data_IF_906342965540
#
_entry.id   IF_906342965540
#
_cell.length_a   1.000
_cell.length_b   1.000
_cell.length_c   1.000
_cell.angle_alpha   90.00
_cell.angle_beta   90.00
_cell.angle_gamma   90.00
#
_symmetry.space_group_name_H-M   'P 1'
#
loop_
_entity.id
_entity.type
_entity.pdbx_description
1 polymer ?
#
# COMPACT_ATOMS: atom_id res chain seq x y z
N UNK A 1 -51.45 -0.56 -39.24
CA UNK A 1 -50.46 0.68 -39.39
C UNK A 1 -50.32 0.69 -37.52
N UNK A 2 -48.96 0.13 -37.61
CA UNK A 2 -48.73 0.90 -35.61
C UNK A 2 -48.43 1.88 -35.95
N UNK A 3 -49.34 3.26 -34.45
CA UNK A 3 -48.62 4.34 -34.04
C UNK A 3 -47.31 4.05 -33.65
N UNK A 4 -46.74 4.24 -34.76
CA UNK A 4 -45.01 4.57 -34.10
C UNK A 4 -45.22 5.75 -33.14
N UNK A 5 -44.96 5.75 -32.05
CA UNK A 5 -44.33 6.84 -31.04
C UNK A 5 -43.35 7.17 -31.02
N UNK A 6 -43.62 8.83 -30.82
CA UNK A 6 -42.32 9.76 -30.57
C UNK A 6 -41.09 8.91 -30.01
N UNK A 7 -40.30 8.99 -30.34
CA UNK A 7 -38.72 8.13 -29.98
C UNK A 7 -39.27 9.03 -28.74
N UNK A 8 -38.84 10.83 -28.68
CA UNK A 8 -38.44 11.46 -27.66
C UNK A 8 -39.65 11.06 -26.33
N UNK A 9 -40.49 10.60 -26.63
CA UNK A 9 -41.73 10.48 -25.19
C UNK A 9 -41.36 8.92 -24.93
N UNK A 10 -40.88 7.85 -25.51
CA UNK A 10 -40.66 6.83 -25.25
C UNK A 10 -39.19 6.74 -24.83
N UNK A 11 -38.42 8.02 -24.58
CA UNK A 11 -37.03 7.96 -24.11
C UNK A 11 -37.19 8.18 -22.74
N UNK A 12 -38.24 9.47 -22.74
CA UNK A 12 -38.83 10.44 -21.13
C UNK A 12 -39.29 8.92 -20.16
N UNK A 13 -40.32 8.46 -20.84
CA UNK A 13 -40.61 7.33 -20.26
C UNK A 13 -39.55 6.20 -19.90
N UNK A 14 -38.62 5.69 -20.28
CA UNK A 14 -37.69 5.19 -19.96
C UNK A 14 -36.83 5.63 -19.14
N UNK A 15 -36.36 6.41 -18.94
CA UNK A 15 -35.58 7.48 -18.43
C UNK A 15 -35.93 7.38 -16.92
N UNK A 16 -37.42 7.91 -16.98
CA UNK A 16 -38.14 7.92 -15.70
C UNK A 16 -38.64 6.28 -15.25
N UNK A 17 -38.58 5.58 -15.61
CA UNK A 17 -38.50 4.46 -15.25
C UNK A 17 -36.92 3.93 -14.54
N UNK A 18 -36.41 4.32 -15.08
CA UNK A 18 -34.61 4.03 -14.69
C UNK A 18 -34.73 4.89 -13.83
N UNK A 19 -35.03 6.09 -13.13
CA UNK A 19 -34.71 6.93 -12.34
C UNK A 19 -35.53 6.18 -10.76
N UNK A 20 -36.71 5.35 -11.17
CA UNK A 20 -37.77 4.69 -10.52
C UNK A 20 -37.39 3.40 -9.58
N UNK A 21 -36.33 2.77 -10.34
CA UNK A 21 -35.03 1.61 -9.99
C UNK A 21 -36.43 0.34 -11.41
N UNK A 22 -37.23 0.68 -11.86
CA UNK A 22 -37.80 0.14 -12.54
C UNK A 22 -37.31 -1.01 -14.00
N UNK A 23 -36.37 -1.71 -13.52
CA UNK A 23 -35.30 -2.10 -14.44
C UNK A 23 -35.53 -2.83 -15.84
N UNK A 24 -37.14 -3.59 -15.86
CA UNK A 24 -37.50 -4.19 -16.39
C UNK A 24 -38.46 -3.39 -17.56
N UNK A 25 -39.23 -2.52 -17.30
CA UNK A 25 -40.06 -1.81 -17.71
C UNK A 25 -39.31 -0.62 -18.50
N UNK A 26 -37.47 -0.13 -17.38
CA UNK A 26 -36.96 0.62 -18.25
C UNK A 26 -36.47 -0.10 -19.97
N UNK A 27 -36.23 -0.87 -19.63
CA UNK A 27 -35.52 -2.33 -20.59
C UNK A 27 -36.59 -2.10 -21.72
N UNK A 28 -37.50 -2.45 -21.38
CA UNK A 28 -38.70 -2.26 -22.47
C UNK A 28 -38.75 -1.16 -23.08
N UNK A 29 -39.17 -0.23 -22.67
CA UNK A 29 -39.36 0.99 -22.90
C UNK A 29 -38.37 1.69 -24.45
N UNK A 30 -36.78 1.44 -23.36
CA UNK A 30 -35.39 1.32 -24.00
C UNK A 30 -35.27 0.65 -25.79
N UNK A 31 -36.01 -0.76 -25.73
CA UNK A 31 -36.19 -1.27 -26.51
C UNK A 31 -37.03 -0.83 -27.69
N UNK A 32 -38.39 -0.40 -27.32
CA UNK A 32 -39.07 0.16 -28.10
C UNK A 32 -38.47 1.56 -28.83
N UNK A 33 -37.55 2.47 -28.00
CA UNK A 33 -37.17 3.48 -28.63
C UNK A 33 -36.25 3.23 -29.23
N UNK A 34 -35.35 2.77 -29.07
CA UNK A 34 -34.44 2.27 -30.12
C UNK A 34 -34.73 1.55 -31.39
N UNK A 35 -36.10 0.22 -31.37
CA UNK A 35 -36.76 0.00 -32.44
C UNK A 35 -37.77 0.75 -33.72
N UNK A 36 -37.79 2.25 -32.62
CA UNK A 36 -38.27 3.29 -33.63
C UNK A 36 -37.25 4.63 -34.34
N UNK A 37 -36.25 4.56 -33.56
CA UNK A 37 -34.93 5.17 -34.08
C UNK A 37 -34.24 4.35 -35.44
N UNK A 38 -33.96 2.61 -35.02
CA UNK A 38 -33.84 2.36 -36.27
C UNK A 38 -34.83 2.31 -37.38
N UNK A 39 -35.84 1.94 -37.31
CA UNK A 39 -37.06 2.31 -38.31
C UNK A 39 -36.81 3.80 -39.27
N UNK A 40 -36.69 4.25 -38.08
CA UNK A 40 -36.55 5.69 -39.19
C UNK A 40 -34.73 6.17 -39.61
N UNK A 41 -34.42 4.60 -39.38
CA UNK A 41 -32.61 5.28 -40.40
C UNK A 41 -31.24 5.42 -39.40
N UNK A 42 -31.94 6.15 -38.01
CA UNK A 42 -31.02 7.13 -36.77
C UNK A 42 -30.58 6.07 -36.30
N UNK A 43 -29.30 5.04 -37.15
CA UNK A 43 -28.65 4.54 -36.34
C UNK A 43 -27.28 4.43 -35.00
N UNK A 44 -26.93 5.83 -35.29
CA UNK A 44 -26.10 6.60 -33.99
C UNK A 44 -27.20 6.15 -32.63
N UNK A 45 -28.01 7.37 -32.80
CA UNK A 45 -29.00 7.37 -31.98
C UNK A 45 -30.07 6.10 -31.33
N UNK A 46 -30.00 5.04 -32.32
CA UNK A 46 -30.61 3.76 -31.73
C UNK A 46 -29.09 3.25 -30.98
N UNK A 47 -28.20 3.02 -31.63
CA UNK A 47 -27.09 2.41 -30.79
C UNK A 47 -26.80 2.99 -29.37
N UNK A 48 -27.12 4.39 -28.86
CA UNK A 48 -26.81 4.98 -27.66
C UNK A 48 -27.75 4.45 -27.21
N UNK A 49 -29.39 4.45 -27.50
CA UNK A 49 -30.40 3.41 -26.85
C UNK A 49 -30.15 2.23 -26.47
N UNK A 50 -29.78 1.48 -27.90
CA UNK A 50 -29.62 -0.35 -27.48
C UNK A 50 -28.28 -0.10 -26.22
N UNK A 51 -27.66 0.40 -25.96
CA UNK A 51 -26.36 0.25 -24.95
C UNK A 51 -27.14 0.99 -23.74
N UNK A 52 -28.06 1.95 -23.48
CA UNK A 52 -29.12 1.93 -22.39
C UNK A 52 -29.82 0.77 -21.88
N UNK A 53 -30.22 0.45 -23.06
CA UNK A 53 -31.39 -1.00 -23.25
C UNK A 53 -30.54 -2.38 -22.34
N UNK A 54 -29.27 -2.16 -22.87
CA UNK A 54 -28.55 -2.97 -22.36
C UNK A 54 -27.96 -3.24 -20.78
N UNK A 55 -27.64 -2.08 -20.71
CA UNK A 55 -27.05 -2.19 -18.94
C UNK A 55 -28.61 -2.09 -18.10
N UNK A 56 -29.89 -1.68 -18.71
CA UNK A 56 -31.22 -2.00 -17.83
C UNK A 56 -31.87 -3.56 -17.92
N UNK A 57 -31.42 -4.33 -18.89
CA UNK A 57 -31.42 -5.68 -18.63
C UNK A 57 -30.79 -6.22 -17.71
N UNK A 58 -29.03 -6.00 -17.79
CA UNK A 58 -28.37 -6.22 -16.88
C UNK A 58 -28.86 -5.80 -15.05
N UNK A 59 -29.30 -4.81 -14.98
CA UNK A 59 -30.36 -4.30 -13.87
C UNK A 59 -31.20 -4.98 -13.35
N UNK A 60 -31.84 -5.69 -14.66
CA UNK A 60 -33.35 -6.38 -14.53
C UNK A 60 -32.62 -7.93 -13.77
N UNK A 61 -31.29 -8.49 -14.21
CA UNK A 61 -31.07 -9.99 -14.00
C UNK A 61 -30.82 -10.53 -15.24
N UNK A 62 -31.12 -9.63 -16.42
CA UNK A 62 -31.49 -10.56 -17.63
C UNK A 62 -29.34 -9.94 -18.69
N UNK A 63 -28.50 -10.86 -17.28
CA UNK A 63 -27.09 -10.38 -18.28
C UNK A 63 -26.81 -10.85 -19.22
N UNK A 64 -27.02 -12.09 -19.76
CA UNK A 64 -26.47 -13.04 -20.61
C UNK A 64 -27.06 -12.19 -21.79
N UNK A 65 -28.36 -11.85 -21.97
CA UNK A 65 -29.02 -11.22 -22.79
C UNK A 65 -28.13 -9.44 -23.09
N UNK A 66 -27.73 -9.01 -22.17
CA UNK A 66 -27.28 -7.69 -21.95
C UNK A 66 -25.68 -7.60 -22.79
N UNK A 67 -25.40 -9.09 -22.68
CA UNK A 67 -23.99 -9.22 -23.50
C UNK A 67 -23.95 -9.18 -24.37
N UNK A 68 -25.28 -10.19 -25.38
CA UNK A 68 -25.47 -10.23 -26.68
C UNK A 68 -25.75 -8.87 -27.04
N UNK A 69 -26.61 -7.67 -26.88
CA UNK A 69 -26.31 -6.28 -27.03
C UNK A 69 -25.56 -6.16 -26.98
N UNK A 70 -24.77 -5.67 -26.21
CA UNK A 70 -23.04 -5.09 -26.18
C UNK A 70 -22.27 -6.06 -26.87
N UNK A 71 -21.78 -7.10 -27.25
CA UNK A 71 -21.33 -7.37 -28.19
C UNK A 71 -21.98 -7.36 -30.28
N UNK A 72 -23.00 -7.04 -29.90
CA UNK A 72 -23.88 -6.52 -31.15
C UNK A 72 -23.49 -5.50 -31.57
N UNK A 73 -23.38 -4.46 -30.47
CA UNK A 73 -23.03 -2.79 -30.75
C UNK A 73 -21.54 -2.35 -31.19
N UNK A 74 -20.83 -3.97 -30.34
CA UNK A 74 -19.35 -3.28 -30.49
C UNK A 74 -18.80 -4.19 -32.23
N UNK A 75 -19.37 -4.95 -32.53
CA UNK A 75 -19.50 -4.95 -33.88
C UNK A 75 -19.30 -4.19 -34.79
N UNK A 76 -20.28 -3.07 -34.64
CA UNK A 76 -20.59 -2.02 -35.06
C UNK A 76 -19.84 -0.48 -34.39
N UNK A 77 -19.47 -0.64 -33.68
CA UNK A 77 -18.95 0.77 -33.06
C UNK A 77 -17.54 1.36 -33.94
N UNK A 78 -16.63 1.04 -34.71
CA UNK A 78 -15.98 1.20 -35.18
C UNK A 78 -16.86 2.52 -36.57
N UNK A 79 -17.72 2.78 -37.07
CA UNK A 79 -18.51 3.29 -37.97
C UNK A 79 -19.08 4.28 -36.74
N UNK A 80 -19.55 4.35 -35.19
CA UNK A 80 -20.19 5.11 -34.48
C UNK A 80 -19.54 6.24 -34.22
N UNK A 81 -20.18 7.65 -34.39
CA UNK A 81 -19.66 9.06 -33.54
C UNK A 81 -18.82 8.72 -32.38
N UNK A 82 -17.59 9.27 -31.87
CA UNK A 82 -16.63 9.46 -30.94
C UNK A 82 -17.53 9.20 -29.88
N UNK A 83 -18.89 10.06 -28.90
CA UNK A 83 -19.95 10.38 -27.97
C UNK A 83 -20.75 9.37 -27.96
N UNK A 84 -21.28 8.45 -29.14
CA UNK A 84 -22.14 7.57 -28.88
C UNK A 84 -20.99 5.95 -28.73
N UNK A 85 -19.65 5.87 -28.91
CA UNK A 85 -18.76 4.96 -28.37
C UNK A 85 -17.91 5.40 -27.25
N UNK A 86 -18.12 6.65 -26.89
CA UNK A 86 -17.98 6.93 -25.64
C UNK A 86 -19.16 6.24 -24.17
N UNK A 87 -20.52 6.91 -24.84
CA UNK A 87 -21.64 5.98 -24.15
C UNK A 87 -21.63 4.51 -24.17
N UNK A 88 -21.42 4.09 -25.32
CA UNK A 88 -21.64 2.70 -25.20
C UNK A 88 -20.44 1.92 -24.18
N UNK A 89 -19.30 2.57 -24.12
CA UNK A 89 -18.30 2.14 -23.35
C UNK A 89 -18.84 2.43 -21.98
N UNK A 90 -19.28 3.15 -21.27
CA UNK A 90 -20.01 3.52 -20.61
C UNK A 90 -20.77 2.52 -19.69
N UNK A 91 -21.96 2.17 -20.64
CA UNK A 91 -23.20 1.31 -20.15
C UNK A 91 -22.28 -0.21 -20.56
N UNK A 92 -21.46 -0.32 -21.11
CA UNK A 92 -20.81 -1.93 -21.60
C UNK A 92 -20.03 -2.44 -19.81
N UNK A 93 -19.53 -1.08 -19.28
CA UNK A 93 -18.89 -1.39 -17.93
C UNK A 93 -19.65 -1.90 -17.03
N UNK A 94 -20.91 -1.38 -16.91
CA UNK A 94 -22.01 -2.03 -16.10
C UNK A 94 -22.75 -3.45 -16.32
N UNK A 95 -22.71 -3.41 -17.65
CA UNK A 95 -23.06 -5.26 -18.28
C UNK A 95 -21.96 -5.56 -17.99
N UNK A 96 -20.87 -5.23 -17.67
CA UNK A 96 -19.54 -6.44 -17.55
C UNK A 96 -19.61 -6.67 -16.20
N UNK A 97 -19.82 -5.64 -15.39
CA UNK A 97 -19.52 -5.98 -13.90
C UNK A 97 -20.73 -6.88 -13.52
N UNK A 98 -21.97 -6.35 -13.48
CA UNK A 98 -23.08 -7.63 -13.75
C UNK A 98 -22.78 -9.25 -13.88
N UNK A 99 -21.60 -9.41 -14.66
CA UNK A 99 -21.41 -10.50 -15.06
C UNK A 99 -20.18 -10.97 -15.16
N UNK A 100 -19.74 -10.35 -13.86
CA UNK A 100 -18.62 -10.43 -13.21
C UNK A 100 -17.62 -10.75 -13.62
N UNK A 101 -17.19 -9.62 -15.11
CA UNK A 101 -16.09 -9.59 -15.70
C UNK A 101 -15.59 -8.23 -14.45
N UNK A 102 -15.26 -7.93 -13.96
CA UNK A 102 -14.62 -6.66 -12.72
C UNK A 102 -13.45 -6.32 -13.75
N UNK A 103 -12.64 -6.43 -13.88
CA UNK A 103 -11.53 -5.98 -15.10
C UNK A 103 -11.92 -5.45 -16.10
N UNK A 104 -12.59 -6.36 -16.77
CA UNK A 104 -12.77 -6.02 -17.98
C UNK A 104 -13.77 -4.68 -18.08
N UNK A 105 -14.74 -4.67 -17.33
CA UNK A 105 -15.94 -3.45 -16.93
C UNK A 105 -14.51 -2.44 -16.25
N UNK A 106 -13.99 -2.66 -15.79
CA UNK A 106 -13.05 -0.83 -15.35
C UNK A 106 -12.25 -0.79 -16.36
N UNK A 107 -11.16 -1.76 -17.33
CA UNK A 107 -10.85 -1.16 -18.34
C UNK A 107 -12.25 -0.32 -19.27
N UNK A 108 -13.23 -0.74 -19.76
CA UNK A 108 -14.18 -0.04 -20.41
C UNK A 108 -14.61 1.08 -19.71
N UNK A 109 -14.80 1.24 -18.15
CA UNK A 109 -14.95 2.88 -17.40
C UNK A 109 -13.95 3.90 -18.05
N UNK A 110 -13.00 3.16 -17.70
CA UNK A 110 -11.50 4.09 -17.79
C UNK A 110 -11.67 4.60 -19.53
N UNK A 111 -11.49 3.63 -20.56
CA UNK A 111 -11.82 4.51 -21.91
C UNK A 111 -12.99 4.96 -22.33
N UNK A 112 -14.58 5.23 -21.55
CA UNK A 112 -15.27 5.88 -21.27
C UNK A 112 -14.54 7.66 -20.83
N UNK A 113 -14.13 7.38 -19.88
CA UNK A 113 -13.57 8.50 -19.25
C UNK A 113 -12.74 9.30 -19.87
N UNK A 114 -11.77 8.65 -20.16
CA UNK A 114 -10.78 9.26 -21.32
C UNK A 114 -11.82 9.85 -22.70
N UNK A 115 -12.38 9.11 -23.00
CA UNK A 115 -13.03 9.56 -24.15
C UNK A 115 -14.12 11.00 -24.02
N UNK A 116 -14.99 10.73 -23.11
CA UNK A 116 -15.88 11.90 -22.47
C UNK A 116 -14.79 13.43 -22.24
N UNK A 117 -13.30 13.05 -21.48
CA UNK A 117 -12.72 13.75 -21.16
C UNK A 117 -11.99 14.83 -22.84
N UNK A 118 -12.17 13.64 -24.18
CA UNK A 118 -11.49 14.54 -25.05
C UNK A 118 -12.36 15.08 -25.98
N UNK A 119 -13.58 14.46 -25.30
CA UNK A 119 -15.16 15.66 -25.92
C UNK A 119 -15.50 16.78 -24.99
N UNK A 120 -14.46 17.21 -24.45
CA UNK A 120 -14.75 18.21 -23.12
C UNK A 120 -15.77 17.96 -22.22
N UNK A 121 -16.62 16.96 -22.23
CA UNK A 121 -17.87 16.47 -21.07
C UNK A 121 -17.10 15.89 -19.37
N UNK A 122 -16.84 16.91 -18.77
CA UNK A 122 -16.51 16.93 -17.75
C UNK A 122 -17.07 15.97 -16.91
N UNK A 123 -18.66 16.11 -16.59
CA UNK A 123 -19.57 15.63 -16.24
C UNK A 123 -19.83 14.07 -15.98
N UNK A 124 -19.19 13.80 -17.57
CA UNK A 124 -19.55 12.37 -17.88
C UNK A 124 -18.25 11.60 -17.80
N UNK A 125 -16.94 12.48 -17.76
CA UNK A 125 -15.94 12.08 -17.81
C UNK A 125 -15.38 11.76 -16.46
N UNK A 126 -16.16 12.56 -15.19
CA UNK A 126 -16.06 12.81 -14.06
C UNK A 126 -17.01 11.02 -13.37
N UNK A 127 -17.91 10.94 -14.01
CA UNK A 127 -18.94 9.99 -13.53
C UNK A 127 -18.30 8.38 -14.02
N UNK A 128 -17.68 8.21 -15.15
CA UNK A 128 -17.53 7.05 -15.59
C UNK A 128 -15.98 6.81 -14.96
N UNK A 129 -14.87 8.13 -14.81
CA UNK A 129 -14.07 7.66 -13.83
C UNK A 129 -13.69 7.09 -12.29
N UNK A 130 -15.41 7.84 -11.58
CA UNK A 130 -16.03 7.33 -10.37
C UNK A 130 -15.88 5.74 -10.77
N UNK A 131 -16.42 5.26 -11.72
CA UNK A 131 -17.25 4.05 -11.77
C UNK A 131 -15.82 3.52 -12.08
N UNK A 132 -14.98 3.92 -12.57
CA UNK A 132 -13.69 2.89 -12.91
C UNK A 132 -12.91 2.42 -11.62
N UNK A 133 -12.74 3.65 -11.09
CA UNK A 133 -11.67 3.58 -9.71
C UNK A 133 -12.47 2.17 -8.66
N UNK A 134 -13.82 2.59 -8.93
CA UNK A 134 -14.63 1.26 -8.05
C UNK A 134 -14.63 -0.09 -8.72
N UNK A 135 -14.37 -0.22 -9.77
CA UNK A 135 -14.19 -1.63 -10.35
C UNK A 135 -12.74 -2.06 -10.46
N UNK A 136 -11.88 -0.96 -10.18
CA UNK A 136 -10.51 -1.10 -10.15
C UNK A 136 -10.05 -1.69 -8.67
N UNK A 137 -10.40 -0.94 -7.62
CA UNK A 137 -11.04 -1.39 -6.60
C UNK A 137 -11.63 -2.82 -6.22
N UNK A 138 -12.54 -3.56 -7.12
CA UNK A 138 -13.58 -4.50 -6.64
C UNK A 138 -12.53 -5.08 -7.24
N UNK A 139 -11.79 -5.18 -8.42
CA UNK A 139 -11.13 -6.32 -9.04
C UNK A 139 -9.67 -6.70 -8.28
N UNK A 140 -8.75 -5.53 -8.02
CA UNK A 140 -7.40 -5.68 -7.64
C UNK A 140 -7.62 -6.13 -6.26
N UNK A 141 -8.40 -5.12 -5.35
CA UNK A 141 -8.39 -4.86 -4.23
C UNK A 141 -7.07 -3.70 -3.57
N UNK A 142 -7.66 -2.90 -2.36
CA UNK A 142 -7.15 -1.68 -2.01
C UNK A 142 -5.35 -1.78 -2.30
N UNK A 143 -4.45 -2.32 -2.33
CA UNK A 143 -3.20 -2.49 -2.54
C UNK A 143 -2.69 -2.55 -4.06
N UNK A 144 -3.39 -3.40 -4.87
CA UNK A 144 -2.62 -3.43 -6.30
C UNK A 144 -3.69 -2.23 -6.60
N UNK A 145 -4.82 -1.41 -6.36
CA UNK A 145 -5.42 -1.06 -7.36
C UNK A 145 -4.77 1.12 -6.87
N UNK A 146 -3.77 0.55 -5.85
CA UNK A 146 -3.00 2.16 -5.55
C UNK A 146 -2.31 3.14 -6.96
N UNK A 147 -1.34 2.03 -7.39
CA UNK A 147 -1.02 2.54 -8.73
C UNK A 147 -2.37 2.58 -10.15
N UNK A 148 -3.44 1.86 -10.41
CA UNK A 148 -4.27 2.12 -11.06
C UNK A 148 -5.21 3.11 -10.47
N UNK A 149 -5.38 3.74 -9.57
CA UNK A 149 -5.93 4.48 -9.32
C UNK A 149 -5.59 6.47 -9.23
N UNK A 150 -4.19 6.25 -8.44
CA UNK A 150 -3.23 7.46 -9.12
C UNK A 150 -2.75 7.37 -10.65
N UNK A 151 -2.73 6.70 -11.61
CA UNK A 151 -2.46 6.56 -12.82
C UNK A 151 -4.25 7.33 -13.30
N UNK A 152 -5.37 6.49 -13.18
CA UNK A 152 -6.74 7.34 -13.36
C UNK A 152 -6.56 8.54 -12.99
N UNK A 153 -6.72 9.10 -11.52
CA UNK A 153 -6.90 10.44 -10.75
C UNK A 153 -5.91 11.44 -11.67
N UNK A 154 -4.80 11.09 -12.18
CA UNK A 154 -3.88 11.75 -12.94
C UNK A 154 -4.31 12.51 -14.69
N UNK A 155 -4.89 11.34 -14.86
CA UNK A 155 -5.64 12.02 -16.24
C UNK A 155 -7.06 12.57 -16.15
N UNK A 156 -7.87 12.84 -14.90
CA UNK A 156 -8.96 13.71 -14.86
C UNK A 156 -8.91 14.90 -14.68
N UNK A 157 -10.02 15.88 -14.85
CA UNK A 157 -9.82 17.38 -14.69
C UNK A 157 -9.16 17.60 -13.10
N UNK A 158 -8.61 18.27 -12.98
CA UNK A 158 -8.08 18.95 -10.90
C UNK A 158 -9.81 19.57 -11.13
N UNK A 159 -10.21 19.63 -9.52
CA UNK A 159 -10.94 20.23 -8.53
C UNK A 159 -12.74 20.27 -9.24
N UNK A 160 -12.81 18.59 -10.29
CA UNK A 160 -14.34 18.40 -10.08
C UNK A 160 -14.72 17.18 -8.95
N UNK A 161 -15.89 17.16 -9.10
CA UNK A 161 -16.78 16.51 -8.22
C UNK A 161 -16.30 15.30 -8.50
N UNK A 162 -16.27 14.54 -9.56
CA UNK A 162 -15.42 12.92 -9.93
C UNK A 162 -14.01 13.14 -9.22
N UNK A 163 -12.96 14.21 -9.48
CA UNK A 163 -11.91 13.91 -9.16
C UNK A 163 -11.88 13.89 -7.46
N UNK A 164 -12.21 14.88 -7.01
CA UNK A 164 -12.50 14.79 -5.73
C UNK A 164 -12.87 13.20 -4.98
N UNK A 165 -13.86 12.41 -5.72
CA UNK A 165 -14.63 11.65 -5.05
C UNK A 165 -13.15 9.88 -5.59
N UNK A 166 -12.78 10.27 -6.53
CA UNK A 166 -11.30 9.31 -6.61
C UNK A 166 -10.78 9.26 -6.05
N UNK A 167 -10.09 10.63 -5.81
CA UNK A 167 -9.40 11.00 -4.82
C UNK A 167 -9.64 10.89 -3.13
N UNK A 168 -10.63 10.59 -2.72
CA UNK A 168 -11.15 9.95 -1.57
C UNK A 168 -11.15 8.59 -1.57
N UNK A 169 -11.18 7.83 -2.62
CA UNK A 169 -11.19 6.47 -3.29
C UNK A 169 -10.24 6.09 -2.55
N UNK A 170 -8.99 6.94 -3.54
CA UNK A 170 -7.59 6.94 -3.51
C UNK A 170 -6.86 6.87 -2.03
N UNK A 171 -6.86 8.21 -1.12
CA UNK A 171 -6.91 8.07 0.19
C UNK A 171 -7.60 7.15 0.90
N UNK A 172 -8.66 6.56 0.58
CA UNK A 172 -9.06 5.04 1.72
C UNK A 172 -8.12 3.99 1.40
N UNK A 173 -8.47 3.80 0.32
CA UNK A 173 -7.72 2.44 -0.35
C UNK A 173 -5.98 3.13 0.31
N UNK A 174 -5.66 4.16 0.64
CA UNK A 174 -3.92 4.57 1.39
C UNK A 174 -4.27 4.59 3.07
N UNK A 175 -5.66 4.38 3.24
CA UNK A 175 -5.49 4.47 4.45
C UNK A 175 -5.96 3.04 5.23
N UNK A 176 -6.05 2.21 4.13
CA UNK A 176 -5.92 0.64 4.43
C UNK A 176 -6.73 0.43 5.69
N UNK A 177 -8.24 0.34 5.38
CA UNK A 177 -9.03 0.01 6.79
C UNK A 177 -9.43 -1.34 6.72
N UNK A 178 -8.75 -2.04 6.04
CA UNK A 178 -9.35 -3.68 6.18
C UNK A 178 -8.16 -4.22 6.77
N UNK A 179 -7.06 -3.42 7.33
CA UNK A 179 -5.80 -4.58 7.63
C UNK A 179 -5.51 -4.86 9.44
N UNK A 180 -5.19 -6.23 9.12
CA UNK A 180 -4.07 -6.88 10.28
C UNK A 180 -2.50 -6.56 10.14
N UNK A 181 -2.71 -4.72 10.64
CA UNK A 181 -1.20 -4.26 10.64
C UNK A 181 -0.55 -3.66 9.67
N UNK A 182 0.61 -2.77 9.71
CA UNK A 182 1.20 -1.51 9.00
C UNK A 182 0.25 0.06 9.49
N UNK A 183 -0.05 -0.22 11.17
CA UNK A 183 -0.78 0.95 10.90
C UNK A 183 0.02 2.00 12.65
N UNK A 184 -0.28 3.42 12.55
CA UNK A 184 0.30 3.89 13.90
C UNK A 184 -1.02 3.67 14.41
N UNK A 185 -0.61 3.09 15.63
CA UNK A 185 -1.93 3.57 17.15
C UNK A 185 -0.85 4.03 18.02
N UNK A 186 -1.77 5.03 18.73
CA UNK A 186 -1.20 5.34 20.13
C UNK A 186 -2.33 5.72 20.91
N UNK A 187 -2.21 5.00 22.35
CA UNK A 187 -2.88 4.80 23.12
C UNK A 187 -2.65 5.98 24.16
N UNK A 188 -4.06 6.68 24.07
CA UNK A 188 -4.81 8.29 24.42
C UNK A 188 -4.08 8.17 26.22
N UNK A 189 -4.14 6.80 27.16
CA UNK A 189 -4.18 6.67 28.11
C UNK A 189 -2.38 6.57 28.76
N UNK A 190 -1.48 6.42 27.32
CA UNK A 190 -0.12 6.77 28.12
C UNK A 190 0.43 7.96 27.31
N UNK A 191 1.68 8.34 28.27
CA UNK A 191 2.16 9.58 27.83
C UNK A 191 2.61 9.95 26.52
N UNK A 192 2.50 10.30 25.46
CA UNK A 192 3.10 10.50 24.16
C UNK A 192 4.47 11.31 24.01
N UNK A 193 4.70 11.87 25.00
CA UNK A 193 5.86 12.74 25.41
C UNK A 193 7.04 12.37 26.07
N UNK A 194 8.23 12.81 26.88
CA UNK A 194 9.22 12.47 27.67
C UNK A 194 10.06 11.30 27.52
N UNK A 195 10.84 11.05 28.07
CA UNK A 195 12.14 9.90 28.11
C UNK A 195 11.47 8.64 27.55
N UNK A 196 10.69 8.49 28.12
CA UNK A 196 10.06 6.84 28.07
C UNK A 196 9.12 6.94 27.03
N UNK A 197 8.34 7.77 26.43
CA UNK A 197 7.84 8.07 25.24
C UNK A 197 9.18 7.59 23.96
N UNK A 198 10.15 8.37 24.13
CA UNK A 198 11.30 8.98 23.49
C UNK A 198 11.57 7.61 22.60
N UNK A 199 11.94 6.73 23.90
CA UNK A 199 12.62 5.71 24.05
C UNK A 199 11.40 4.49 23.14
N UNK A 200 10.28 4.76 23.40
CA UNK A 200 9.06 3.45 23.47
C UNK A 200 9.26 3.44 21.54
N UNK A 201 9.38 5.04 21.11
CA UNK A 201 9.21 5.30 19.72
C UNK A 201 10.56 4.57 18.89
N UNK A 202 11.41 4.12 19.81
CA UNK A 202 12.80 3.27 18.68
C UNK A 202 12.04 2.01 18.19
N UNK A 203 11.30 1.50 19.15
CA UNK A 203 10.61 -0.09 19.06
C UNK A 203 9.56 0.47 17.55
N UNK A 204 8.90 1.74 17.04
CA UNK A 204 7.82 1.89 17.16
C UNK A 204 7.46 1.33 15.65
N UNK A 205 8.63 1.14 14.83
CA UNK A 205 8.66 -0.44 13.93
C UNK A 205 7.67 -1.28 13.84
N UNK A 206 8.22 -2.24 14.80
CA UNK A 206 7.41 -3.42 15.25
C UNK A 206 6.01 -2.70 15.79
N UNK A 207 6.15 -2.11 16.57
CA UNK A 207 4.45 -1.35 16.77
C UNK A 207 3.55 -1.27 15.45
N UNK A 208 4.09 -0.53 15.00
CA UNK A 208 3.39 -0.35 13.59
C UNK A 208 3.06 -1.32 12.99
N UNK A 209 3.87 -1.97 12.47
CA UNK A 209 3.90 -3.98 12.00
C UNK A 209 3.02 -4.78 12.17
N UNK A 210 2.83 -4.62 13.51
CA UNK A 210 2.06 -5.29 14.57
C UNK A 210 0.60 -4.73 14.95
N UNK A 211 0.57 -3.27 14.99
CA UNK A 211 -0.68 -2.32 14.65
C UNK A 211 -0.85 -2.62 16.37
N UNK A 212 0.28 -2.30 17.43
CA UNK A 212 0.19 -2.53 18.66
C UNK A 212 0.04 -0.51 19.04
N UNK A 213 0.19 -0.09 20.54
CA UNK A 213 0.54 1.04 20.93
C UNK A 213 1.83 1.15 20.82
N UNK A 214 2.37 2.03 20.05
CA UNK A 214 3.62 2.86 19.91
C UNK A 214 4.25 3.03 21.18
N UNK A 215 3.55 3.78 21.95
CA UNK A 215 3.53 5.01 23.86
C UNK A 215 3.25 4.07 24.66
N UNK A 216 2.78 2.50 24.70
CA UNK A 216 2.86 1.85 25.68
C UNK A 216 3.34 0.69 26.68
N UNK A 217 4.11 0.74 27.47
CA UNK A 217 4.58 0.24 28.40
C UNK A 217 3.73 -1.44 28.59
N UNK A 218 3.31 -1.83 28.05
CA UNK A 218 2.40 -3.47 28.24
C UNK A 218 2.46 -3.80 26.68
N UNK A 219 2.66 -5.53 27.18
CA UNK A 219 2.21 -5.95 25.76
C UNK A 219 0.84 -6.93 26.14
N UNK A 220 0.61 -7.35 24.78
CA UNK A 220 -0.68 -8.04 24.50
C UNK A 220 -0.80 -9.66 24.82
N UNK A 221 -2.14 -10.00 24.73
CA UNK A 221 -2.37 -11.02 25.15
C UNK A 221 -1.77 -12.07 24.07
N UNK A 222 -1.02 -13.44 24.28
CA UNK A 222 -0.32 -14.24 23.17
C UNK A 222 1.09 -13.74 23.74
N UNK A 223 2.08 -13.02 24.58
CA UNK A 223 3.36 -12.71 24.08
C UNK A 223 4.00 -13.83 24.73
N UNK A 224 3.60 -14.45 25.28
CA UNK A 224 4.12 -15.75 26.17
C UNK A 224 4.52 -16.98 25.08
N UNK A 225 3.06 -17.09 23.93
CA UNK A 225 3.18 -18.20 23.01
C UNK A 225 4.16 -17.44 21.81
N UNK A 226 4.27 -16.03 21.52
CA UNK A 226 5.38 -16.03 21.10
C UNK A 226 6.50 -16.17 21.25
N UNK A 227 6.91 -15.50 22.15
CA UNK A 227 8.15 -15.61 22.59
C UNK A 227 8.95 -17.23 23.06
N UNK A 228 8.09 -17.96 23.07
CA UNK A 228 8.16 -19.54 23.05
C UNK A 228 8.56 -20.21 21.84
N UNK A 229 7.29 -19.79 20.37
CA UNK A 229 7.72 -20.20 19.37
C UNK A 229 8.51 -19.19 18.57
N UNK A 230 9.11 -18.07 18.47
CA UNK A 230 9.87 -16.90 17.78
C UNK A 230 11.28 -17.26 18.30
N UNK A 231 11.48 -17.25 19.69
CA UNK A 231 12.66 -16.97 20.77
C UNK A 231 12.94 -18.20 21.06
N UNK A 232 12.21 -18.94 21.30
CA UNK A 232 12.40 -20.19 22.25
C UNK A 232 12.67 -19.98 23.90
N UNK A 233 12.11 -19.22 24.40
CA UNK A 233 12.10 -18.27 25.55
C UNK A 233 10.80 -18.79 26.39
N UNK A 234 10.86 -19.71 27.47
CA UNK A 234 10.10 -20.09 28.21
C UNK A 234 10.41 -19.68 29.89
N UNK A 235 11.43 -19.11 30.04
CA UNK A 235 11.55 -19.01 31.35
C UNK A 235 12.19 -17.06 31.62
N UNK A 236 12.20 -16.44 32.80
CA UNK A 236 12.30 -15.52 33.37
C UNK A 236 14.44 -15.25 33.21
N UNK A 237 14.74 -16.22 32.98
CA UNK A 237 16.45 -16.35 32.58
C UNK A 237 16.45 -16.16 30.89
N UNK A 238 15.95 -17.12 30.23
CA UNK A 238 16.11 -17.63 28.80
C UNK A 238 15.75 -15.99 27.97
N UNK A 239 14.52 -15.21 29.15
CA UNK A 239 14.13 -13.61 28.59
C UNK A 239 15.38 -12.88 28.84
N UNK A 240 16.08 -13.00 30.05
CA UNK A 240 17.28 -12.09 30.15
C UNK A 240 18.60 -11.87 29.47
N UNK A 241 18.37 -13.06 28.77
CA UNK A 241 19.18 -13.40 27.63
C UNK A 241 19.28 -12.85 26.99
N UNK A 242 17.72 -13.12 25.78
CA UNK A 242 17.63 -12.95 24.96
C UNK A 242 17.64 -10.87 25.06
N UNK A 243 17.11 -10.67 25.96
CA UNK A 243 17.36 -9.16 26.06
C UNK A 243 18.53 -8.82 26.39
N UNK A 244 19.57 -9.16 27.02
CA UNK A 244 20.70 -8.29 26.68
C UNK A 244 21.57 -8.66 25.59
N UNK A 245 21.30 -9.90 24.65
CA UNK A 245 21.77 -10.24 24.12
C UNK A 245 21.47 -8.72 22.96
N UNK A 246 20.22 -8.21 22.43
CA UNK A 246 19.65 -7.04 21.77
C UNK A 246 20.19 -6.17 22.74
N UNK A 247 20.15 -5.65 23.57
CA UNK A 247 20.76 -4.77 24.11
C UNK A 247 22.47 -4.52 23.40
N UNK A 248 22.98 -5.42 23.47
CA UNK A 248 24.58 -5.68 23.42
C UNK A 248 24.55 -5.58 21.31
N UNK A 249 23.38 -5.60 20.99
CA UNK A 249 23.21 -5.85 19.42
C UNK A 249 24.13 -6.99 19.29
N UNK A 250 24.02 -7.95 19.87
CA UNK A 250 24.51 -9.47 19.59
C UNK A 250 23.60 -10.47 18.76
N UNK A 251 22.51 -9.96 18.40
CA UNK A 251 21.37 -10.73 17.47
C UNK A 251 21.35 -10.98 16.33
N UNK A 252 21.88 -9.92 15.82
CA UNK A 252 22.77 -9.74 13.84
C UNK A 252 24.21 -10.68 14.08
N UNK A 253 24.73 -10.71 13.04
CA UNK A 253 25.38 -11.19 12.40
C UNK A 253 26.74 -10.08 12.96
N UNK A 254 27.82 -10.45 13.31
CA UNK A 254 28.75 -9.36 13.80
C UNK A 254 29.22 -8.67 12.47
N UNK A 255 29.51 -9.48 11.71
CA UNK A 255 30.52 -9.57 10.29
C UNK A 255 29.52 -7.92 9.73
N UNK A 256 28.44 -8.20 9.53
CA UNK A 256 27.60 -6.92 9.13
C UNK A 256 28.18 -5.38 9.49
N UNK A 257 28.03 -5.52 10.99
CA UNK A 257 28.68 -3.97 11.67
C UNK A 257 29.87 -3.86 10.90
N UNK A 258 30.55 -5.14 11.14
CA UNK A 258 32.12 -4.91 10.88
C UNK A 258 32.41 -4.52 9.20
N UNK A 259 31.80 -4.73 8.70
CA UNK A 259 31.89 -4.79 7.21
C UNK A 259 31.60 -2.72 6.47
N UNK A 260 30.45 -2.66 7.74
CA UNK A 260 29.99 -0.66 8.02
C UNK A 260 30.94 -0.55 8.52
N UNK A 261 31.95 -0.85 9.55
CA UNK A 261 32.63 0.24 10.02
C UNK A 261 34.32 -0.10 9.74
N UNK A 262 34.50 -0.66 8.16
CA UNK A 262 35.22 -0.50 7.18
C UNK A 262 35.26 0.98 6.48
N UNK A 263 33.85 1.18 6.26
CA UNK A 263 33.81 2.30 5.44
C UNK A 263 33.66 4.06 6.00
N UNK A 264 35.30 4.13 5.72
CA UNK A 264 35.43 5.93 5.47
C UNK A 264 34.66 6.70 4.60
N UNK A 265 34.57 7.74 5.19
CA UNK A 265 33.64 8.89 4.76
C UNK A 265 34.25 9.27 3.27
N UNK A 266 33.80 9.58 2.31
CA UNK A 266 34.27 9.66 1.21
C UNK A 266 34.88 8.46 0.11
N UNK A 267 34.76 7.12 1.15
CA UNK A 267 35.62 5.97 0.51
C UNK A 267 34.97 5.57 -0.63
N UNK A 268 35.39 5.08 -1.55
CA UNK A 268 34.64 4.25 -3.01
C UNK A 268 34.69 3.21 -2.75
N UNK A 269 34.02 1.99 -3.31
CA UNK A 269 33.52 0.73 -3.52
C UNK A 269 34.59 -0.15 -3.38
N UNK A 270 35.60 0.33 -4.33
CA UNK A 270 37.04 -0.40 -4.56
C UNK A 270 37.58 -0.31 -2.80
N UNK A 271 37.72 1.19 -2.54
CA UNK A 271 38.40 1.18 -1.18
C UNK A 271 38.09 0.32 -0.03
N UNK A 272 36.85 0.50 -0.29
CA UNK A 272 35.94 0.19 0.96
C UNK A 272 36.32 -1.62 1.18
N UNK A 273 36.25 -2.00 -0.29
CA UNK A 273 36.34 -3.75 -0.59
C UNK A 273 38.05 -3.93 -0.06
N UNK A 274 39.16 -3.10 -0.40
CA UNK A 274 40.02 -3.51 -0.23
C UNK A 274 40.45 -3.53 1.38
N UNK A 275 39.64 -2.37 2.23
CA UNK A 275 39.66 -2.38 4.02
C UNK A 275 38.68 -3.09 4.31
N UNK A 276 38.16 -3.67 3.87
CA UNK A 276 37.36 -5.13 4.84
C UNK A 276 38.64 -6.44 4.37
N UNK A 277 39.34 -6.59 2.93
CA UNK A 277 40.09 -7.64 3.04
C UNK A 277 41.49 -7.47 3.81
N UNK A 278 41.76 -6.16 3.66
CA UNK A 278 43.03 -5.66 4.69
C UNK A 278 42.57 -6.29 6.34
N UNK A 279 41.64 -6.19 6.74
CA UNK A 279 41.01 -6.15 8.22
C UNK A 279 41.14 -7.34 8.50
N UNK A 280 40.32 -8.49 7.14
CA UNK A 280 40.59 -10.00 7.67
C UNK A 280 41.82 -10.44 7.53
N UNK A 281 42.60 -9.95 6.63
CA UNK A 281 44.35 -10.67 6.82
C UNK A 281 45.09 -10.21 7.68
N UNK A 282 44.72 -9.46 8.55
CA UNK A 282 45.67 -8.90 9.92
C UNK A 282 44.89 -9.70 10.93
N UNK A 283 43.56 -10.70 10.72
CA UNK A 283 43.20 -11.32 11.56
C UNK A 283 43.14 -13.20 11.22
N UNK A 284 44.11 -13.93 10.22
CA UNK A 284 43.97 -14.77 9.60
C UNK A 284 42.74 -15.10 9.44
N UNK A 285 41.93 -14.34 8.76
CA UNK A 285 40.75 -14.85 8.77
C UNK A 285 40.71 -15.70 7.32
N UNK A 286 39.39 -16.58 7.10
CA UNK A 286 39.96 -17.65 6.05
C UNK A 286 39.33 -17.03 4.79
N UNK A 287 39.77 -17.68 3.58
CA UNK A 287 39.58 -17.14 2.23
C UNK A 287 37.77 -16.90 1.67
N UNK A 288 37.58 -18.05 2.27
CA UNK A 288 35.91 -18.44 2.09
C UNK A 288 35.41 -17.12 2.95
N UNK A 289 35.75 -16.91 3.95
CA UNK A 289 34.69 -16.03 4.72
C UNK A 289 34.97 -14.81 3.95
N UNK A 290 36.36 -14.21 3.78
CA UNK A 290 37.05 -12.98 3.03
C UNK A 290 35.93 -12.97 2.30
N UNK A 291 35.47 -14.20 1.26
CA UNK A 291 35.03 -13.69 0.13
C UNK A 291 33.17 -13.52 0.58
N UNK A 292 32.99 -14.14 1.45
CA UNK A 292 31.25 -13.69 2.13
C UNK A 292 31.01 -12.58 2.47
N UNK A 293 31.98 -11.63 3.41
CA UNK A 293 31.99 -10.28 3.99
C UNK A 293 32.03 -9.54 2.61
N UNK A 294 33.35 -9.93 1.84
CA UNK A 294 33.20 -8.89 0.76
C UNK A 294 31.63 -8.75 -0.05
N UNK A 295 31.38 -9.75 -0.49
CA UNK A 295 30.22 -9.75 -1.19
C UNK A 295 28.98 -9.19 -0.44
N UNK A 296 28.46 -9.36 1.10
CA UNK A 296 28.04 -8.68 2.22
C UNK A 296 27.72 -7.11 1.76
N UNK A 297 29.31 -6.09 1.70
CA UNK A 297 29.51 -4.85 0.72
C UNK A 297 28.03 -4.71 -0.28
N UNK A 298 28.71 -5.32 -1.09
CA UNK A 298 27.55 -5.48 -2.58
C UNK A 298 26.20 -5.78 -2.17
N UNK A 299 26.04 -6.41 -1.13
CA UNK A 299 24.23 -6.89 -0.67
C UNK A 299 24.11 -4.93 -0.10
N UNK A 300 25.17 -4.83 0.96
CA UNK A 300 24.60 -3.26 1.52
C UNK A 300 24.17 -2.20 0.45
N UNK A 301 25.13 -2.14 -0.53
CA UNK A 301 25.25 -1.45 -1.75
C UNK A 301 24.11 -1.60 -2.41
N UNK A 302 23.11 -2.35 -2.81
CA UNK A 302 22.13 -3.08 -3.08
C UNK A 302 20.48 -2.48 -2.31
N UNK A 303 20.84 -2.40 -0.88
CA UNK A 303 19.80 -1.92 -0.38
C UNK A 303 19.98 -0.54 -0.22
N UNK A 304 21.02 0.04 -0.17
CA UNK A 304 21.19 1.45 0.11
C UNK A 304 20.94 2.36 -1.32
N UNK A 305 20.72 1.66 -2.32
CA UNK A 305 20.91 2.09 -3.84
C UNK A 305 18.68 1.99 -3.97
N UNK A 306 18.51 0.86 -3.58
CA UNK A 306 16.88 0.76 -3.47
C UNK A 306 16.42 1.98 -1.97
N UNK A 307 16.53 2.13 -1.39
CA UNK A 307 16.25 2.83 0.35
C UNK A 307 16.18 4.17 -0.56
N UNK A 308 17.27 4.99 -1.38
CA UNK A 308 17.35 5.70 -1.87
C UNK A 308 16.25 6.09 -3.19
N UNK A 309 16.18 5.12 -3.69
CA UNK A 309 15.19 5.05 -4.96
C UNK A 309 13.77 5.34 -4.47
N UNK A 310 13.71 4.47 -2.58
CA UNK A 310 12.19 4.88 -2.61
C UNK A 310 11.38 5.99 -1.17
N UNK A 311 12.80 6.95 -1.22
CA UNK A 311 12.81 7.48 -0.69
C UNK A 311 13.07 7.27 0.84
N UNK A 312 13.81 5.97 1.53
CA UNK A 312 13.94 6.19 2.60
C UNK A 312 15.19 6.51 3.11
N UNK A 313 16.48 6.43 2.53
CA UNK A 313 17.33 7.70 2.78
C UNK A 313 17.46 8.87 1.63
N UNK A 314 18.28 9.55 2.04
CA UNK A 314 18.60 10.89 0.96
C UNK A 314 19.37 10.72 -0.38
N UNK A 315 19.39 11.02 -1.25
CA UNK A 315 20.32 10.87 -2.51
C UNK A 315 21.49 10.32 -1.83
N UNK A 316 22.58 10.98 -1.21
CA UNK A 316 23.69 10.81 -1.07
C UNK A 316 24.00 9.93 0.61
N UNK A 317 22.94 9.44 1.01
CA UNK A 317 22.42 8.83 2.11
C UNK A 317 23.16 7.74 2.13
N UNK A 318 23.54 7.21 3.51
CA UNK A 318 23.73 5.57 3.58
C UNK A 318 24.06 5.12 5.14
N UNK A 319 23.90 4.03 5.60
CA UNK A 319 23.64 3.02 6.51
C UNK A 319 25.00 3.12 7.33
N UNK A 320 25.36 3.82 8.43
CA UNK A 320 26.70 3.56 9.04
C UNK A 320 26.21 2.30 10.43
N UNK A 321 25.21 1.62 10.40
CA UNK A 321 24.85 1.16 11.62
C UNK A 321 23.66 0.25 11.32
N UNK A 322 23.77 -0.93 11.82
CA UNK A 322 22.82 -2.07 11.80
C UNK A 322 21.71 -1.81 13.19
N UNK A 323 22.82 -1.45 14.01
CA UNK A 323 22.10 -2.03 15.48
C UNK A 323 20.91 -1.35 15.66
N UNK A 324 20.26 -0.64 14.96
CA UNK A 324 18.92 -0.12 15.07
C UNK A 324 17.81 -1.35 14.98
N UNK A 325 18.15 -2.70 14.03
CA UNK A 325 17.35 -3.35 14.27
C UNK A 325 16.89 -4.23 15.71
N UNK A 326 18.03 -4.54 16.85
CA UNK A 326 18.46 -5.16 17.85
C UNK A 326 17.96 -4.12 19.12
N UNK A 327 18.13 -2.82 18.90
CA UNK A 327 17.30 -1.69 19.64
C UNK A 327 15.96 -1.22 19.60
N UNK A 328 15.46 -1.92 18.41
CA UNK A 328 14.44 -1.60 18.26
C UNK A 328 13.19 -2.60 18.67
N UNK A 329 14.23 -4.05 18.41
CA UNK A 329 13.42 -5.29 19.07
C UNK A 329 13.60 -5.24 20.36
N UNK A 330 14.83 -4.64 20.90
CA UNK A 330 14.90 -4.54 22.42
C UNK A 330 13.78 -3.87 23.56
N UNK A 331 13.03 -3.08 22.70
CA UNK A 331 12.31 -2.00 23.30
C UNK A 331 10.94 -3.17 23.27
N UNK A 332 10.57 -4.27 22.33
CA UNK A 332 9.73 -5.17 22.15
C UNK A 332 9.95 -6.30 23.09
N UNK A 333 11.10 -6.30 23.00
CA UNK A 333 11.54 -7.26 24.14
C UNK A 333 10.98 -7.22 25.46
N UNK A 334 11.49 -6.26 26.13
CA UNK A 334 10.72 -5.60 27.10
C UNK A 334 9.34 -5.50 27.61
N UNK A 335 8.90 -5.30 26.57
CA UNK A 335 6.96 -5.33 26.77
C UNK A 335 6.56 -6.80 26.81
N UNK A 336 7.02 -7.80 25.52
CA UNK A 336 6.59 -8.98 25.80
C UNK A 336 7.03 -9.38 27.18
N UNK A 337 8.46 -9.30 27.91
CA UNK A 337 9.09 -10.26 29.09
C UNK A 337 7.96 -9.60 30.12
N UNK A 338 7.65 -8.14 29.79
CA UNK A 338 6.22 -8.12 30.95
C UNK A 338 4.79 -8.63 31.16
N UNK A 339 4.69 -8.80 29.91
CA UNK A 339 3.55 -9.49 29.68
C UNK A 339 3.28 -11.06 29.30
N UNK A 340 4.29 -11.71 29.39
CA UNK A 340 4.64 -12.92 29.84
C UNK A 340 5.05 -13.11 31.55
N UNK A 341 5.39 -12.59 32.03
CA UNK A 341 6.07 -12.25 33.64
C UNK A 341 7.04 -12.49 33.80
N UNK A 342 7.83 -12.52 32.65
CA UNK A 342 9.27 -12.41 33.15
C UNK A 342 9.70 -11.73 33.87
N UNK A 343 9.48 -10.37 33.65
CA UNK A 343 10.07 -9.35 34.48
C UNK A 343 9.28 -8.40 35.09
N UNK A 344 9.29 -7.61 35.77
CA UNK A 344 8.37 -6.22 36.23
C UNK A 344 8.59 -5.48 35.78
N UNK A 345 7.29 -4.21 35.91
CA UNK A 345 7.59 -2.97 35.17
C UNK A 345 8.97 -2.34 35.32
N UNK A 346 9.17 -1.96 36.60
CA UNK A 346 10.33 -1.18 36.67
C UNK A 346 12.00 -1.82 35.67
N UNK A 347 11.68 -2.81 35.35
CA UNK A 347 12.74 -3.76 34.97
C UNK A 347 12.59 -3.73 33.65
N UNK A 348 11.58 -3.89 33.00
CA UNK A 348 10.49 -3.35 31.60
C UNK A 348 11.02 -2.14 31.30
N UNK A 349 10.82 -0.90 32.07
CA UNK A 349 11.08 0.42 31.77
C UNK A 349 12.89 0.55 31.49
N UNK A 350 13.56 0.11 32.56
CA UNK A 350 14.94 0.30 32.51
C UNK A 350 15.56 -0.40 30.85
N UNK A 351 14.87 -1.31 30.63
CA UNK A 351 15.75 -2.22 29.59
C UNK A 351 15.34 -1.44 28.20
N UNK A 352 13.97 -0.58 28.17
CA UNK A 352 13.51 0.46 27.25
C UNK A 352 14.09 1.56 26.77
N UNK A 353 14.51 2.41 28.03
CA UNK A 353 15.28 3.31 28.51
C UNK A 353 16.69 2.83 28.26
N UNK A 354 17.18 1.90 28.51
CA UNK A 354 18.61 1.42 27.71
C UNK A 354 18.44 1.43 26.18
N UNK A 355 17.91 0.24 25.67
CA UNK A 355 17.48 0.75 24.43
C UNK A 355 17.76 1.98 23.49
N UNK A 356 16.67 2.74 23.97
CA UNK A 356 16.46 4.12 23.59
C UNK A 356 17.78 5.15 23.90
N UNK A 357 18.46 4.81 25.03
CA UNK A 357 19.78 5.57 25.50
C UNK A 357 20.93 5.00 24.24
N UNK A 358 21.00 3.98 23.77
CA UNK A 358 22.14 2.86 23.07
C UNK A 358 21.70 3.41 21.56
N UNK A 359 20.24 3.99 20.91
CA UNK A 359 20.08 3.83 19.81
C UNK A 359 20.24 5.63 19.62
N UNK A 360 19.79 6.59 20.57
CA UNK A 360 20.89 7.97 20.93
C UNK A 360 22.22 7.95 20.29
N UNK A 361 22.83 7.24 20.94
CA UNK A 361 24.58 7.09 20.68
C UNK A 361 24.70 6.79 19.04
N UNK A 362 24.02 6.16 18.59
CA UNK A 362 24.77 5.54 17.52
C UNK A 362 24.13 6.42 16.67
N UNK A 363 23.23 6.95 16.48
CA UNK A 363 22.01 7.23 15.15
C UNK A 363 21.76 8.79 15.39
N UNK A 364 21.90 9.63 14.31
CA UNK A 364 21.97 11.22 14.39
C UNK A 364 20.66 11.88 14.21
N UNK A 365 19.65 10.41 13.73
CA UNK A 365 18.56 11.12 13.48
C UNK A 365 17.68 9.62 13.33
N UNK A 366 16.31 9.99 13.69
CA UNK A 366 15.20 9.60 13.23
C UNK A 366 15.21 7.99 11.98
N UNK A 367 15.48 9.28 10.73
CA UNK A 367 15.60 8.77 9.37
C UNK A 367 16.90 7.36 9.85
N UNK A 368 18.05 8.60 10.15
CA UNK A 368 19.25 7.54 10.37
C UNK A 368 18.96 5.65 11.17
N UNK A 369 18.50 6.15 12.03
CA UNK A 369 17.94 4.49 12.87
C UNK A 369 17.26 3.79 12.05
N UNK A 370 16.36 4.49 11.27
CA UNK A 370 15.06 3.39 11.01
C UNK A 370 16.02 3.10 9.60
N UNK A 371 16.70 3.77 8.64
CA UNK A 371 17.49 2.95 7.73
C UNK A 371 18.53 2.11 8.14
N UNK A 372 19.49 1.88 9.77
CA UNK A 372 19.77 0.92 9.93
C UNK A 372 18.88 -0.29 10.55
N UNK A 373 17.61 0.25 10.85
CA UNK A 373 16.80 -1.18 11.61
C UNK A 373 16.49 -1.68 10.39
N UNK A 374 15.73 -1.19 9.17
CA UNK A 374 15.64 -2.11 7.65
C UNK A 374 16.82 -2.47 7.51
N UNK A 375 17.66 -1.74 7.09
CA UNK A 375 18.98 -2.73 6.54
C UNK A 375 19.22 -3.87 7.47
N UNK A 376 19.34 -4.30 8.99
CA UNK A 376 19.99 -4.92 9.98
C UNK A 376 18.59 -6.33 9.55
N UNK A 377 17.08 -5.57 9.42
CA UNK A 377 16.60 -6.70 9.31
C UNK A 377 16.06 -7.10 8.06
N UNK A 378 16.63 -6.27 6.59
CA UNK A 378 17.00 -7.32 5.30
C UNK A 378 18.17 -7.93 5.07
N UNK A 379 19.27 -8.29 5.68
CA UNK A 379 20.38 -8.43 5.99
C UNK A 379 20.26 -9.89 6.18
N UNK A 380 19.16 -10.27 7.69
CA UNK A 380 18.69 -11.33 8.09
C UNK A 380 17.38 -11.98 7.57
N UNK A 381 16.50 -11.65 6.77
CA UNK A 381 15.44 -12.18 6.52
C UNK A 381 14.87 -11.82 4.86
N UNK A 382 15.49 -11.16 4.03
CA UNK A 382 15.37 -10.61 2.67
C UNK A 382 15.71 -11.36 1.82
N UNK A 383 16.92 -12.25 1.71
CA UNK A 383 18.12 -12.50 1.13
C UNK A 383 18.07 -11.50 -0.17
N UNK A 384 17.88 -10.44 -0.66
CA UNK A 384 17.73 -9.54 -1.64
C UNK A 384 17.01 -10.12 -2.16
N UNK A 385 16.12 -9.87 -2.17
CA UNK A 385 14.39 -10.07 -3.25
C UNK A 385 13.59 -8.80 -3.24
N UNK A 386 13.62 -7.97 -2.66
CA UNK A 386 13.13 -7.06 -2.25
C UNK A 386 11.42 -7.35 -2.00
N UNK A 387 11.22 -8.59 -1.14
CA UNK A 387 10.08 -9.21 -1.15
C UNK A 387 9.24 -8.45 -0.20
N UNK A 388 8.29 -9.33 0.14
CA UNK A 388 7.44 -8.83 1.47
C UNK A 388 7.60 -7.99 2.63
N UNK A 389 9.02 -8.69 3.29
CA UNK A 389 9.99 -7.99 4.08
C UNK A 389 10.54 -6.44 4.19
N UNK A 390 11.06 -6.76 3.08
CA UNK A 390 11.15 -5.30 2.18
C UNK A 390 9.97 -4.21 2.43
N UNK A 391 8.65 -4.25 1.66
CA UNK A 391 7.60 -3.89 1.52
C UNK A 391 7.10 -3.13 2.78
N UNK A 392 6.84 -4.34 3.88
CA UNK A 392 6.61 -3.94 4.88
C UNK A 392 7.44 -3.30 6.01
N UNK A 393 8.44 -3.13 5.57
CA UNK A 393 9.47 -2.21 6.75
C UNK A 393 9.77 -1.07 6.13
N UNK A 394 9.39 -0.79 4.46
CA UNK A 394 9.65 0.49 4.10
C UNK A 394 7.75 1.12 4.37
N UNK A 395 6.56 0.39 4.64
CA UNK A 395 5.64 0.94 4.82
C UNK A 395 5.47 1.37 6.54
N UNK A 396 6.43 0.25 7.03
CA UNK A 396 6.09 0.98 8.28
C UNK A 396 7.40 2.25 8.58
N UNK A 397 8.51 2.29 8.10
CA UNK A 397 9.53 3.44 7.75
C UNK A 397 8.35 4.61 7.10
N UNK A 398 7.64 4.64 6.63
CA UNK A 398 6.38 5.61 5.71
C UNK A 398 5.74 6.27 6.64
N UNK A 399 5.15 5.31 7.51
CA UNK A 399 4.50 5.51 8.34
C UNK A 399 4.54 6.87 9.33
N UNK A 400 6.32 6.22 10.22
CA UNK A 400 6.47 6.99 11.16
C UNK A 400 7.11 8.14 10.58
N UNK A 401 7.91 8.09 9.30
CA UNK A 401 8.32 9.71 8.80
C UNK A 401 6.92 10.77 8.27
N UNK A 402 6.13 9.75 8.23
CA UNK A 402 5.25 10.84 7.17
C UNK A 402 3.86 11.34 7.82
N UNK A 403 3.30 10.21 8.85
CA UNK A 403 2.45 10.56 9.49
C UNK A 403 2.49 11.37 10.74
N UNK A 404 1.49 12.58 10.81
CA UNK A 404 1.42 13.58 11.69
C UNK A 404 1.19 13.56 13.17
N UNK A 405 0.62 11.71 13.21
CA UNK A 405 0.79 11.46 14.65
C UNK A 405 1.80 11.02 15.23
N UNK A 406 2.55 11.00 14.15
CA UNK A 406 3.94 9.79 14.61
C UNK A 406 4.74 9.96 15.70
N UNK A 407 5.67 9.74 16.64
CA UNK A 407 6.30 10.12 17.46
C UNK A 407 7.78 10.62 16.90
N UNK A 408 7.96 10.42 15.82
CA UNK A 408 9.23 10.36 15.09
C UNK A 408 9.16 12.15 14.42
N UNK A 409 7.87 12.63 14.36
CA UNK A 409 7.55 13.94 13.75
C UNK A 409 7.06 15.10 14.59
N UNK A 410 6.82 14.21 15.79
CA UNK A 410 6.26 14.98 17.24
C UNK A 410 7.42 15.50 18.18
N UNK A 411 8.76 14.47 18.02
CA UNK A 411 9.68 14.28 19.24
C UNK A 411 11.11 14.66 18.07
N UNK A 412 11.67 15.38 18.96
CA UNK A 412 13.29 15.55 18.58
C UNK A 412 13.82 13.78 18.58
N UNK A 413 14.89 13.93 17.32
CA UNK A 413 15.71 12.99 18.02
C UNK A 413 16.60 13.62 19.12
N UNK A 414 16.86 12.47 20.58
CA UNK A 414 17.97 12.44 21.43
C UNK A 414 17.30 13.45 22.42
#
# INVERSE_FOLDING_TARGET
>A
MMVQGDPGALLERARKFERQGRSAEAAAAFAEAAGAMEARGDWPDAAAVRARYARALAAAGDVAKAQRVVDTLDRGAASLPAEVRAGLDAQAAHVLAAAGRTGEAARRAWAAMSAFGALHDAKRSGAAGVHAARLILEDAGPRDALRPLRELLAQMPPGGDGHRRVAALLADAERRPDRDHDVLVTDPDSAPWGRLAAALAVGAHLAVGNGTAWNALRGEPGDKELLERDWGVTDAAGWREQMDALLDARNSDPAIQMVLDRRGRGTGEREWRAAITAWCGERDIGEETVREVVELSGAVLRYEARFRADGLLPPDGRVESVYGYDFGRAVNMARWGLSAGYCDADEAEKCVLTAGHRAHQVYPSWGSFSAGYVLGRMLRFDEGEFGEWYDRSLAGHRVLAEDPGSPWRRMAWG
#
